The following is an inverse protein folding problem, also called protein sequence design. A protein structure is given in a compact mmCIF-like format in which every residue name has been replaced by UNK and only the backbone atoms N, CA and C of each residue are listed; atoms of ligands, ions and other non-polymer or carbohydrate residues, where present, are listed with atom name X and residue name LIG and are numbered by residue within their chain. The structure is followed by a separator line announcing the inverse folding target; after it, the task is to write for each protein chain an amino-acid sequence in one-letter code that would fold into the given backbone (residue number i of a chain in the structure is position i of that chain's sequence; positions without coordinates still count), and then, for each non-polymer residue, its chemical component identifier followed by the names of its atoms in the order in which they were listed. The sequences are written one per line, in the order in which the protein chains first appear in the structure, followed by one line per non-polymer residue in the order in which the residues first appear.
data_IF_038154988939
#
_entry.id   IF_038154988939
#
_cell.length_a   1.000
_cell.length_b   1.000
_cell.length_c   1.000
_cell.angle_alpha   90.00
_cell.angle_beta   90.00
_cell.angle_gamma   90.00
#
_symmetry.space_group_name_H-M   'P 1'
#
loop_
_entity.id
_entity.type
_entity.pdbx_description
1 polymer ?
#
# COMPACT_ATOMS: atom_id res chain seq x y z
N UNK A 1 13.85 1.22 -9.22
CA UNK A 1 13.38 2.59 -9.10
C UNK A 1 13.44 2.33 -7.26
N UNK A 2 14.43 3.75 -6.48
CA UNK A 2 14.13 3.29 -5.51
C UNK A 2 12.88 4.41 -4.51
N UNK A 3 12.03 3.90 -4.11
CA UNK A 3 11.19 4.58 -3.20
C UNK A 3 11.29 4.65 -1.84
N UNK A 4 11.43 5.95 -1.14
CA UNK A 4 11.90 6.54 0.05
C UNK A 4 10.43 6.79 0.51
N UNK A 5 9.56 6.13 1.11
CA UNK A 5 7.98 6.36 1.77
C UNK A 5 8.47 7.52 2.91
N UNK A 6 7.55 8.35 2.78
CA UNK A 6 7.35 9.31 4.51
C UNK A 6 6.95 8.53 5.50
N UNK A 7 7.38 8.34 6.65
CA UNK A 7 6.51 7.60 7.80
C UNK A 7 5.55 7.57 7.98
N UNK A 8 4.26 8.51 7.21
CA UNK A 8 2.78 8.33 7.16
C UNK A 8 2.80 7.53 6.47
N UNK A 9 2.85 7.87 5.25
CA UNK A 9 2.78 6.39 4.20
C UNK A 9 3.12 4.95 4.38
N UNK A 10 3.99 4.93 5.36
CA UNK A 10 4.37 3.40 5.76
C UNK A 10 3.29 2.86 6.71
N UNK A 11 2.88 3.70 7.63
CA UNK A 11 1.91 3.29 8.45
C UNK A 11 0.62 3.42 8.06
N UNK A 12 0.30 4.10 6.62
CA UNK A 12 -1.00 3.67 6.13
C UNK A 12 -1.09 2.36 5.06
N UNK A 13 0.42 2.30 5.02
CA UNK A 13 0.35 0.64 4.04
C UNK A 13 0.18 -0.45 5.14
N UNK A 14 0.85 0.02 6.16
CA UNK A 14 0.50 -1.19 7.77
C UNK A 14 -0.55 -1.66 7.46
N UNK A 15 -1.83 -0.28 8.34
CA UNK A 15 -2.34 -0.31 8.51
C UNK A 15 -3.68 -0.69 7.56
N UNK A 16 -3.33 -0.39 5.81
CA UNK A 16 -4.35 -1.18 4.85
C UNK A 16 -4.12 -2.86 4.72
N UNK A 17 -2.76 -3.02 4.83
CA UNK A 17 -2.36 -4.84 4.74
C UNK A 17 -2.71 -5.24 5.69
N UNK A 18 -2.98 -4.61 7.68
CA UNK A 18 -3.38 -5.53 8.88
C UNK A 18 -5.13 -5.72 8.57
N UNK A 19 -5.63 -4.31 7.77
CA UNK A 19 -7.43 -4.17 7.79
C UNK A 19 -7.62 -5.50 6.55
N UNK A 20 -6.85 -5.15 5.85
CA UNK A 20 -6.96 -6.20 4.67
C UNK A 20 -7.12 -7.80 5.33
N UNK A 21 -6.06 -8.18 5.73
CA UNK A 21 -5.86 -9.28 6.62
C UNK A 21 -7.40 -9.78 7.74
N UNK A 22 -7.26 -8.90 8.32
CA UNK A 22 -8.99 -8.61 9.59
C UNK A 22 -9.65 -8.94 8.30
N UNK A 23 -10.08 -8.49 7.34
CA UNK A 23 -11.19 -8.69 6.88
C UNK A 23 -11.27 -10.42 6.06
N UNK A 24 -10.03 -10.35 5.13
CA UNK A 24 -10.35 -11.63 4.36
C UNK A 24 -10.38 -12.87 5.72
N UNK A 25 -9.93 -12.99 6.76
CA UNK A 25 -9.81 -13.86 7.61
C UNK A 25 -11.30 -14.00 8.71
N UNK A 26 -11.93 -12.83 8.55
CA UNK A 26 -13.71 -12.37 9.11
C UNK A 26 -14.50 -13.12 7.80
N UNK A 27 -14.49 -12.91 6.54
CA UNK A 27 -15.35 -13.16 5.43
C UNK A 27 -15.44 -11.88 5.13
N UNK A 28 -15.63 -10.41 5.61
CA UNK A 28 -15.87 -9.62 5.24
C UNK A 28 -15.89 -8.83 4.18
N UNK A 29 -16.29 -7.94 3.21
CA UNK A 29 -16.09 -7.30 1.79
C UNK A 29 -14.46 -6.78 1.80
N UNK A 30 -13.71 -7.19 1.64
CA UNK A 30 -12.04 -6.28 1.36
C UNK A 30 -11.91 -5.20 1.05
N UNK A 31 -12.70 -4.95 -0.20
CA UNK A 31 -12.70 -3.38 -0.61
C UNK A 31 -13.52 -2.42 0.47
N UNK A 32 -14.57 -3.08 0.86
CA UNK A 32 -15.20 -1.70 1.63
C UNK A 32 -14.43 -1.70 2.61
N UNK A 33 -14.07 -2.65 3.35
CA UNK A 33 -13.18 -2.67 4.97
C UNK A 33 -11.91 -1.57 4.34
N UNK A 34 -11.10 -2.00 3.23
CA UNK A 34 -9.99 -1.31 2.70
C UNK A 34 -10.25 0.33 2.94
N UNK A 35 -10.94 0.22 2.04
CA UNK A 35 -11.91 1.90 1.73
C UNK A 35 -11.93 2.53 2.72
N UNK A 36 -12.47 2.24 3.75
CA UNK A 36 -13.19 2.57 4.82
C UNK A 36 -11.81 3.30 5.97
N UNK A 37 -11.13 1.92 6.13
CA UNK A 37 -9.74 1.98 6.90
C UNK A 37 -8.83 3.48 6.22
N UNK A 38 -8.17 2.99 4.95
CA UNK A 38 -7.95 4.12 4.61
C UNK A 38 -8.21 5.38 4.21
N UNK A 39 -9.38 5.12 3.97
CA UNK A 39 -10.16 6.84 3.95
C UNK A 39 -10.15 7.70 5.13
N UNK A 40 -9.62 6.93 6.34
CA UNK A 40 -10.06 7.70 7.57
C UNK A 40 -8.81 8.23 7.54
N UNK A 41 -7.65 7.82 6.81
CA UNK A 41 -6.21 8.35 6.94
C UNK A 41 -6.19 9.38 5.49
N UNK A 42 -7.28 9.41 5.00
CA UNK A 42 -7.26 10.67 3.48
C UNK A 42 -6.37 9.51 2.24
N UNK A 43 -6.36 8.02 2.36
CA UNK A 43 -6.13 7.83 1.39
C UNK A 43 -6.47 6.33 0.55
N UNK A 44 -8.01 6.66 1.19
CA UNK A 44 -8.82 5.55 0.58
C UNK A 44 -8.84 5.21 -1.00
N UNK A 45 -8.50 6.27 -1.85
CA UNK A 45 -8.18 5.78 -3.77
C UNK A 45 -7.29 4.35 -3.24
N UNK A 46 -6.35 3.73 -2.60
CA UNK A 46 -5.51 2.92 -2.12
C UNK A 46 -5.72 1.97 -2.12
N UNK A 47 -7.43 1.58 -1.89
CA UNK A 47 -7.97 -0.04 -1.96
C UNK A 47 -7.76 -0.73 -2.74
N UNK A 48 -8.30 -0.91 -4.03
CA UNK A 48 -8.27 -1.47 -4.97
C UNK A 48 -6.50 -1.65 -5.44
N UNK A 49 -5.60 -0.86 -5.37
CA UNK A 49 -4.36 -1.43 -5.48
C UNK A 49 -3.52 -2.34 -4.15
N UNK A 50 -3.99 -1.98 -3.13
CA UNK A 50 -3.65 -2.44 -2.03
C UNK A 50 -4.12 -4.07 -1.66
N UNK A 51 -5.21 -4.41 -2.41
CA UNK A 51 -5.90 -5.57 -2.38
C UNK A 51 -5.09 -6.36 -3.16
N UNK A 52 -4.84 -5.52 -4.44
CA UNK A 52 -4.49 -6.66 -5.33
C UNK A 52 -2.74 -6.98 -5.25
N UNK A 53 -2.40 -6.05 -4.78
CA UNK A 53 -0.62 -6.68 -4.27
C UNK A 53 -0.89 -7.32 -2.87
N UNK A 54 -1.61 -7.77 -2.47
CA UNK A 54 -2.25 -8.49 -0.95
C UNK A 54 -2.04 -9.94 -1.60
N UNK A 55 -3.10 -9.83 -2.25
CA UNK A 55 -3.43 -10.80 -3.06
C UNK A 55 -2.49 -11.54 -4.16
N UNK A 56 -1.52 -10.91 -4.41
CA UNK A 56 -0.31 -11.09 -5.41
C UNK A 56 0.54 -11.69 -4.95
N UNK A 57 1.04 -10.83 -3.51
CA UNK A 57 1.52 -11.96 -2.36
C UNK A 57 1.24 -12.92 -1.90
N UNK A 58 -0.20 -13.36 -1.90
CA UNK A 58 -0.10 -15.00 -1.49
C UNK A 58 -0.04 -15.50 -2.18
N UNK A 59 -0.48 -15.36 -3.85
CA UNK A 59 -0.22 -16.19 -4.52
C UNK A 59 1.28 -16.23 -5.28
N UNK A 60 2.23 -15.65 -4.80
CA UNK A 60 3.23 -15.88 -5.24
C UNK A 60 4.56 -15.98 -4.36
N UNK A 61 3.89 -16.00 -2.89
CA UNK A 61 4.73 -17.16 -1.66
C UNK A 61 4.02 -18.59 -1.64
N UNK A 62 2.70 -18.46 -2.21
CA UNK A 62 2.08 -19.68 -2.02
C UNK A 62 1.74 -20.04 -0.25
N UNK A 63 1.25 -18.81 0.43
CA UNK A 63 1.00 -18.78 1.41
C UNK A 63 0.44 -17.52 2.14
N UNK A 64 -0.26 -17.64 3.30
CA UNK A 64 -0.81 -16.34 3.98
C UNK A 64 0.02 -15.55 4.32
N UNK A 65 -0.21 -14.32 3.75
CA UNK A 65 0.25 -13.15 4.75
C UNK A 65 0.52 -12.73 6.03
N UNK A 66 1.39 -13.16 6.54
CA UNK A 66 1.29 -12.90 8.52
C UNK A 66 1.38 -11.31 8.52
N UNK A 67 0.08 -10.61 9.22
CA UNK A 67 -0.25 -9.29 9.38
C UNK A 67 0.17 -9.29 10.74
N UNK A 68 0.50 -8.13 11.37
CA UNK A 68 0.08 -7.68 13.05
C UNK A 68 -1.53 -7.51 13.19
N UNK A 69 -1.63 -7.57 14.57
CA UNK A 69 -2.66 -6.85 15.58
C UNK A 69 -2.89 -5.90 14.92
N UNK A 70 -3.86 -4.94 14.99
CA UNK A 70 -4.21 -3.32 15.07
C UNK A 70 -3.40 -2.52 15.94
N UNK A 71 -3.24 -3.05 17.43
CA UNK A 71 -2.37 -2.40 18.25
C UNK A 71 -1.42 -2.58 17.89
N UNK A 72 -0.78 -3.78 17.28
CA UNK A 72 1.01 -4.35 17.00
C UNK A 72 1.90 -2.82 16.85
N UNK A 73 3.07 -2.45 17.75
CA UNK A 73 3.71 -1.77 16.94
C UNK A 73 5.10 -2.28 16.27
N UNK A 74 5.17 -3.34 16.34
CA UNK A 74 6.54 -3.87 15.80
C UNK A 74 5.92 -4.65 14.64
N UNK A 75 6.60 -4.53 13.51
CA UNK A 75 5.79 -5.16 12.31
C UNK A 75 6.66 -6.81 12.40
N UNK A 76 6.13 -7.68 11.34
CA UNK A 76 6.16 -8.68 10.91
C UNK A 76 6.73 -8.89 9.95
N UNK A 77 7.25 -10.21 9.46
CA UNK A 77 8.41 -10.14 8.40
C UNK A 77 7.70 -10.15 7.29
N UNK A 78 6.24 -10.26 6.73
CA UNK A 78 6.01 -10.05 5.68
C UNK A 78 5.49 -8.53 6.03
N UNK A 79 4.85 -8.00 6.65
CA UNK A 79 5.17 -6.37 6.67
C UNK A 79 6.45 -5.62 6.29
N UNK A 80 7.59 -6.03 6.78
CA UNK A 80 8.85 -5.42 6.42
C UNK A 80 9.27 -5.86 4.87
N UNK A 81 8.72 -7.37 4.39
CA UNK A 81 9.33 -8.17 2.90
C UNK A 81 8.26 -6.92 2.18
N UNK A 82 7.08 -6.68 2.34
CA UNK A 82 5.90 -5.71 1.93
C UNK A 82 6.55 -4.40 1.53
N UNK A 83 7.06 -3.72 2.44
CA UNK A 83 7.99 -2.38 2.68
C UNK A 83 8.93 -2.17 1.50
N UNK A 84 9.89 -3.77 1.64
CA UNK A 84 11.10 -3.86 1.33
C UNK A 84 10.43 -4.17 -0.57
N UNK A 85 9.99 -4.32 -0.85
CA UNK A 85 9.29 -4.89 -2.15
C UNK A 85 8.82 -3.18 -3.08
N UNK A 86 7.94 -2.89 -1.64
CA UNK A 86 7.83 -1.09 -2.00
C UNK A 86 8.54 -0.19 -2.26
N UNK A 87 9.87 -0.60 -1.27
CA UNK A 87 10.95 0.65 -1.76
C UNK A 87 12.04 0.21 -3.04
N UNK A 88 11.97 -1.02 -3.22
CA UNK A 88 12.76 -1.78 -4.25
C UNK A 88 12.18 -2.56 -5.22
N UNK A 89 11.95 -2.05 -6.44
CA UNK A 89 11.66 -3.38 -7.50
C UNK A 89 12.61 -4.27 -7.71
N UNK A 90 13.86 -4.28 -7.01
CA UNK A 90 14.72 -5.36 -7.16
C UNK A 90 14.87 -6.47 -5.41
N UNK A 91 14.12 -6.24 -4.81
CA UNK A 91 13.64 -6.71 -3.85
C UNK A 91 12.23 -7.98 -3.98
N UNK A 92 11.95 -7.33 -5.04
CA UNK A 92 10.81 -8.50 -5.68
C UNK A 92 11.54 -9.80 -5.76
N UNK A 93 11.49 -11.13 -5.37
CA UNK A 93 12.07 -12.37 -5.79
C UNK A 93 12.16 -12.53 -7.19
N UNK A 94 13.12 -13.25 -8.32
CA UNK A 94 13.02 -13.81 -9.74
C UNK A 94 12.34 -14.39 -9.82
N UNK A 95 11.39 -14.39 -10.89
CA UNK A 95 10.33 -15.37 -11.70
C UNK A 95 10.25 -16.81 -10.97
N UNK A 96 9.76 -17.67 -10.86
CA UNK A 96 9.95 -18.68 -10.59
C UNK A 96 9.45 -19.77 -11.95
N UNK A 97 10.38 -20.54 -12.49
CA UNK A 97 9.98 -21.35 -13.99
C UNK A 97 8.39 -21.55 -13.73
N UNK A 98 7.83 -22.06 -12.48
CA UNK A 98 6.74 -22.41 -12.71
C UNK A 98 5.60 -21.28 -13.06
N UNK A 99 5.64 -19.94 -12.08
CA UNK A 99 4.94 -18.75 -12.16
C UNK A 99 5.72 -17.55 -12.54
N UNK A 100 6.08 -17.20 -14.02
CA UNK A 100 6.72 -16.43 -14.10
C UNK A 100 5.89 -15.20 -14.55
N UNK A 101 4.68 -15.14 -14.65
CA UNK A 101 3.87 -13.80 -15.13
C UNK A 101 3.50 -13.23 -13.62
N UNK A 102 3.43 -14.05 -12.38
CA UNK A 102 2.88 -13.43 -11.15
C UNK A 102 4.04 -12.54 -10.57
N UNK A 103 5.37 -12.47 -10.89
CA UNK A 103 6.42 -11.82 -10.69
C UNK A 103 6.54 -10.26 -11.20
N UNK A 104 6.11 -10.60 -12.50
CA UNK A 104 5.84 -9.31 -13.35
C UNK A 104 4.57 -8.68 -13.11
N UNK A 105 3.43 -9.11 -12.85
CA UNK A 105 2.20 -8.89 -12.45
C UNK A 105 2.48 -8.08 -10.66
N UNK A 106 3.30 -8.55 -10.04
CA UNK A 106 3.56 -7.84 -8.51
C UNK A 106 4.11 -6.60 -8.87
N UNK A 107 5.48 -6.70 -10.23
CA UNK A 107 6.25 -5.58 -9.88
C UNK A 107 5.50 -4.24 -10.49
N UNK A 108 3.99 -4.63 -11.58
CA UNK A 108 3.36 -3.80 -11.79
C UNK A 108 2.51 -3.04 -10.75
N UNK A 109 1.97 -3.87 -9.66
CA UNK A 109 1.08 -3.52 -8.95
C UNK A 109 1.82 -3.32 -7.74
N UNK A 110 3.06 -2.87 -7.06
CA UNK A 110 4.01 -2.27 -5.86
C UNK A 110 4.18 -1.02 -6.97
N UNK A 111 4.42 -0.84 -8.22
CA UNK A 111 4.61 0.59 -8.99
C UNK A 111 3.46 1.17 -9.36
N UNK A 112 2.26 0.58 -9.44
CA UNK A 112 0.84 1.39 -9.48
C UNK A 112 0.56 2.04 -7.88
N UNK A 113 0.65 1.05 -7.16
CA UNK A 113 0.61 1.58 -5.58
C UNK A 113 1.55 2.67 -5.06
N UNK A 114 2.89 3.07 -5.93
CA UNK A 114 3.95 3.83 -5.34
C UNK A 114 3.58 5.26 -6.02
N UNK A 115 2.99 4.99 -7.50
CA UNK A 115 1.92 6.37 -7.90
C UNK A 115 0.61 6.55 -7.22
N UNK A 116 -0.10 6.04 -6.95
CA UNK A 116 -1.14 6.66 -5.85
C UNK A 116 -0.62 6.97 -4.52
N UNK A 117 0.36 6.26 -4.03
CA UNK A 117 0.53 7.03 -3.01
C UNK A 117 1.48 8.32 -2.98
N UNK A 118 1.99 8.23 -3.86
CA UNK A 118 2.60 9.72 -4.07
C UNK A 118 1.28 10.49 -4.61
N UNK A 119 0.69 10.21 -5.27
CA UNK A 119 -0.92 11.50 -5.75
C UNK A 119 -1.21 11.57 -4.35
N UNK A 120 -2.07 10.60 -3.78
CA UNK A 120 -1.82 10.68 -1.50
C UNK A 120 -1.43 11.77 -1.28
N UNK A 121 -0.39 11.61 -0.99
CA UNK A 121 0.35 12.53 -0.53
C UNK A 121 0.71 13.98 -1.12
N UNK A 122 0.52 14.26 -2.18
CA UNK A 122 0.71 15.83 -2.91
C UNK A 122 -1.07 15.93 -2.52
N UNK A 123 -1.77 15.76 -2.73
CA UNK A 123 -3.02 16.07 -2.43
C UNK A 123 -3.15 16.34 -0.99
N UNK A 124 -2.92 15.67 -0.01
CA UNK A 124 -2.65 15.89 1.25
C UNK A 124 -1.68 17.26 1.69
N UNK A 125 -0.79 17.54 0.94
CA UNK A 125 0.01 18.75 0.85
C UNK A 125 -0.53 19.90 0.37
N UNK A 126 -1.29 19.87 -0.76
CA UNK A 126 -1.81 21.21 -1.48
C UNK A 126 -3.33 21.47 -0.58
N UNK A 127 -3.88 20.60 0.15
CA UNK A 127 -4.75 20.84 1.06
C UNK A 127 -4.09 21.74 2.27
N UNK A 128 -3.13 21.47 2.43
CA UNK A 128 -2.18 22.21 3.83
C UNK A 128 -1.79 23.39 3.49
N UNK A 129 -1.62 23.98 2.65
CA UNK A 129 -1.14 24.65 2.00
C UNK A 129 -2.03 25.83 0.79
N UNK A 130 -3.21 26.80 1.48
CA UNK A 130 -3.70 27.58 0.52
C UNK A 130 -2.81 28.49 -0.15
N UNK A 131 -2.49 28.60 -1.17
CA UNK A 131 -2.13 29.37 -1.38
C UNK A 131 -2.92 31.30 -1.86
N UNK A 132 -2.09 31.74 -1.44
CA UNK A 132 -2.21 33.07 -0.83
C UNK A 132 -2.89 33.98 -2.73
N UNK A 133 -4.30 34.12 -2.13
CA UNK A 133 -4.24 35.41 -3.58
C UNK A 133 -3.57 36.72 -3.46
N UNK A 134 -3.10 36.73 -5.00
CA UNK A 134 -2.56 37.83 -5.50
C UNK A 134 -3.16 38.91 -5.22
N UNK A 135 -2.48 40.15 -4.45
CA UNK A 135 -2.88 41.45 -4.48
C UNK A 135 -3.71 41.85 -5.73
N UNK A 136 -5.09 42.68 -5.54
CA UNK A 136 -5.88 43.03 -6.72
C UNK A 136 -5.02 44.32 -6.94
N UNK A 137 -5.16 44.79 -8.22
CA UNK A 137 -4.63 45.75 -8.56
C UNK A 137 -5.56 47.19 -8.21
N UNK A 138 -4.66 48.15 -7.92
CA UNK A 138 -5.29 49.50 -7.45
C UNK A 138 -5.96 50.29 -8.37
#
# INVERSE_FOLDING_TARGET
MRFAPAPSAVWTIIEGARSWRIARDTGDPVQVSLYQRLEALGAGLLAPVLDSVMMLFEARFERRFQAGGPSDVAFTLDERHLLDMLEDDDAVPPADQFHPDLAKMMRIALRSMRIMLLSVASEAANVVMPFPSPPRPA
#
